data_IF_168369131199
#
_entry.id   IF_168369131199
#
_cell.length_a   1.000
_cell.length_b   1.000
_cell.length_c   1.000
_cell.angle_alpha   90.00
_cell.angle_beta   90.00
_cell.angle_gamma   90.00
#
_symmetry.space_group_name_H-M   'P 1'
#
loop_
_entity.id
_entity.type
_entity.pdbx_description
1 polymer ?
#
# COMPACT_ATOMS: atom_id res chain seq x y z
N UNK A 1 24.14 10.46 -12.04
CA UNK A 1 24.48 9.21 -10.74
C UNK A 1 23.44 8.13 -10.90
N UNK A 2 23.80 6.78 -11.19
CA UNK A 2 22.14 5.99 -11.08
C UNK A 2 22.55 5.73 -9.59
N UNK A 3 21.78 6.13 -8.65
CA UNK A 3 21.29 5.48 -7.70
C UNK A 3 21.32 4.12 -7.51
N UNK A 4 21.73 3.19 -7.01
CA UNK A 4 21.80 1.98 -6.96
C UNK A 4 20.37 2.17 -5.72
N UNK A 5 19.33 1.90 -6.46
CA UNK A 5 17.72 2.00 -5.66
C UNK A 5 17.61 0.62 -5.41
N UNK A 6 18.31 0.33 -3.83
CA UNK A 6 17.98 -0.81 -3.52
C UNK A 6 16.82 -1.29 -2.43
N UNK A 7 16.00 -1.25 -3.31
CA UNK A 7 14.62 -1.23 -3.17
C UNK A 7 14.26 -2.64 -3.22
N UNK A 8 13.68 -3.42 -1.30
CA UNK A 8 13.51 -4.31 -1.91
C UNK A 8 11.81 -4.11 -1.49
N UNK A 9 11.53 -5.04 -2.82
CA UNK A 9 9.93 -5.56 -2.97
C UNK A 9 9.42 -6.49 -1.75
N UNK A 10 8.66 -6.12 -1.19
CA UNK A 10 8.35 -6.79 0.11
C UNK A 10 7.16 -7.35 0.06
N UNK A 11 6.14 -7.09 -1.09
CA UNK A 11 4.85 -7.94 -1.50
C UNK A 11 4.24 -7.28 -2.47
N UNK A 12 3.43 -8.36 -3.14
CA UNK A 12 2.32 -7.83 -4.38
C UNK A 12 0.54 -7.71 -4.02
N UNK A 13 0.09 -6.92 -4.41
CA UNK A 13 -1.51 -7.17 -4.26
C UNK A 13 -1.94 -6.68 -5.44
N UNK A 14 -3.21 -7.38 -5.62
CA UNK A 14 -4.19 -6.64 -6.78
C UNK A 14 -5.32 -5.66 -5.54
N UNK A 15 -5.50 -4.85 -6.40
CA UNK A 15 -6.83 -3.99 -6.23
C UNK A 15 -7.80 -4.25 -7.20
N UNK A 16 -9.38 -3.89 -6.87
CA UNK A 16 -10.38 -4.05 -7.65
C UNK A 16 -11.55 -2.76 -7.02
N UNK A 17 -11.98 -2.53 -8.34
CA UNK A 17 -13.12 -1.54 -7.79
C UNK A 17 -14.21 -2.51 -7.54
N UNK A 18 -14.85 -1.98 -6.44
CA UNK A 18 -16.00 -2.40 -6.05
C UNK A 18 -17.14 -2.56 -7.39
N UNK A 19 -17.97 -3.42 -7.09
CA UNK A 19 -19.45 -3.53 -8.09
C UNK A 19 -20.11 -2.77 -7.45
N UNK A 20 -20.07 -3.11 -6.15
CA UNK A 20 -21.82 -2.31 -5.30
C UNK A 20 -21.47 -0.78 -4.91
N UNK A 21 -19.79 0.03 -4.26
CA UNK A 21 -20.00 0.86 -3.67
C UNK A 21 -18.67 1.68 -4.88
N UNK A 22 -19.31 2.70 -4.91
CA UNK A 22 -18.64 3.35 -6.11
C UNK A 22 -17.32 3.93 -5.46
N UNK A 23 -16.09 4.07 -5.77
CA UNK A 23 -15.08 5.27 -4.91
C UNK A 23 -14.70 4.11 -3.89
N UNK A 24 -14.96 2.75 -3.89
CA UNK A 24 -14.34 1.72 -2.88
C UNK A 24 -13.39 0.79 -3.66
N UNK A 25 -12.27 0.67 -3.40
CA UNK A 25 -11.34 -0.71 -3.77
C UNK A 25 -11.36 -1.67 -2.96
N UNK A 26 -11.55 -2.62 -3.35
CA UNK A 26 -10.94 -4.00 -1.98
C UNK A 26 -9.49 -4.22 -2.87
N UNK A 27 -8.69 -4.78 -1.39
CA UNK A 27 -7.61 -5.80 -2.03
C UNK A 27 -7.25 -6.69 -1.74
N UNK A 28 -6.17 -7.84 -2.14
CA UNK A 28 -5.87 -9.05 -1.74
C UNK A 28 -4.27 -9.05 -1.74
N UNK A 29 -4.22 -9.43 -0.93
CA UNK A 29 -2.55 -9.12 -0.64
C UNK A 29 -1.80 -9.69 -0.13
N UNK A 30 -0.29 -10.38 -0.53
CA UNK A 30 0.84 -10.86 0.13
C UNK A 30 2.16 -10.29 0.32
N UNK A 31 2.94 -10.06 1.64
CA UNK A 31 3.65 -9.53 1.97
C UNK A 31 4.86 -10.90 2.13
N UNK A 32 5.96 -10.68 1.60
CA UNK A 32 7.12 -11.37 2.47
C UNK A 32 7.20 -11.97 3.17
N UNK A 33 7.14 -13.50 3.88
CA UNK A 33 7.13 -14.44 5.17
C UNK A 33 5.90 -14.99 5.45
N UNK A 34 4.69 -13.89 4.83
CA UNK A 34 3.37 -14.04 5.17
C UNK A 34 2.97 -15.92 4.54
N UNK A 35 2.31 -16.48 5.24
CA UNK A 35 1.68 -17.85 4.49
C UNK A 35 0.15 -17.83 3.92
N UNK A 36 -0.25 -16.51 4.49
CA UNK A 36 -1.56 -16.65 4.37
C UNK A 36 -2.09 -15.40 3.35
N UNK A 37 -3.20 -15.15 2.54
CA UNK A 37 -3.43 -13.78 1.87
C UNK A 37 -4.16 -13.09 2.17
N UNK A 38 -3.76 -11.65 2.78
CA UNK A 38 -4.58 -10.39 3.72
C UNK A 38 -5.45 -9.92 2.74
N UNK A 39 -6.18 -9.28 3.09
CA UNK A 39 -7.68 -8.06 1.92
C UNK A 39 -7.08 -6.96 2.91
N UNK A 40 -7.84 -6.30 1.69
CA UNK A 40 -8.14 -4.62 2.35
C UNK A 40 -9.31 -4.10 1.42
N UNK A 41 -9.31 -2.94 2.20
CA UNK A 41 -10.73 -1.94 1.86
C UNK A 41 -10.48 -0.77 1.73
N UNK A 42 -10.12 -0.14 0.38
CA UNK A 42 -9.79 0.94 0.43
C UNK A 42 -11.17 2.29 0.08
N UNK A 43 -11.42 3.33 1.34
CA UNK A 43 -12.50 4.05 0.33
C UNK A 43 -12.25 5.69 1.00
N UNK A 44 -12.71 6.21 -0.84
CA UNK A 44 -12.39 7.52 -0.84
C UNK A 44 -12.99 8.56 -2.12
N UNK A 45 -12.09 9.25 -2.58
CA UNK A 45 -12.37 10.25 -3.53
C UNK A 45 -11.89 9.83 -4.84
N UNK A 46 -12.37 8.74 -5.57
CA UNK A 46 -11.71 8.02 -6.57
C UNK A 46 -12.55 8.24 -8.01
N UNK A 47 -11.71 8.73 -9.15
CA UNK A 47 -11.97 8.80 -10.71
C UNK A 47 -11.16 7.37 -11.00
N UNK A 48 -12.46 6.29 -11.29
CA UNK A 48 -11.95 4.67 -11.35
C UNK A 48 -10.11 4.61 -10.27
N UNK A 49 -9.12 4.26 -10.52
CA UNK A 49 -7.81 4.10 -9.37
C UNK A 49 -7.70 5.10 -9.18
N UNK A 50 -7.61 6.28 -9.74
CA UNK A 50 -7.13 7.36 -9.14
C UNK A 50 -7.20 8.23 -8.26
N UNK A 51 -6.86 9.00 -6.97
CA UNK A 51 -7.48 9.13 -5.80
C UNK A 51 -7.02 9.22 -4.48
N UNK A 52 -7.57 9.55 -3.70
CA UNK A 52 -6.68 9.66 -1.91
C UNK A 52 -7.96 8.77 -1.28
N UNK A 53 -7.53 8.02 -0.96
CA UNK A 53 -8.48 6.89 -0.41
C UNK A 53 -7.28 6.42 1.49
N UNK A 54 -8.94 6.47 2.25
CA UNK A 54 -8.39 5.76 3.55
C UNK A 54 -8.24 4.00 3.24
N UNK A 55 -7.22 3.32 3.55
CA UNK A 55 -7.15 2.16 3.34
C UNK A 55 -7.06 1.28 4.65
N UNK A 56 -7.50 0.27 4.84
CA UNK A 56 -7.91 -0.77 6.06
C UNK A 56 -7.02 -1.84 5.49
N UNK A 57 -6.15 -2.69 6.27
CA UNK A 57 -5.63 -3.90 5.86
C UNK A 57 -6.03 -4.73 7.16
N UNK A 58 -6.12 -6.20 6.93
CA UNK A 58 -6.35 -7.25 7.66
C UNK A 58 -5.55 -8.53 6.95
N UNK A 59 -5.04 -9.15 8.12
CA UNK A 59 -3.95 -10.55 7.89
C UNK A 59 -5.15 -11.58 7.39
N UNK A 60 -4.31 -12.67 6.90
CA UNK A 60 -4.66 -13.93 6.52
C UNK A 60 -5.97 -14.52 7.45
N UNK A 61 -5.92 -14.29 8.60
CA UNK A 61 -6.97 -14.80 9.78
C UNK A 61 -7.64 -13.57 10.06
N UNK A 62 -7.96 -12.55 9.06
CA UNK A 62 -8.89 -10.95 9.68
C UNK A 62 -8.20 -10.24 10.79
N UNK A 63 -7.13 -10.83 11.07
CA UNK A 63 -6.75 -9.17 12.12
C UNK A 63 -6.38 -8.35 11.46
N UNK A 64 -6.86 -7.64 12.22
CA UNK A 64 -6.43 -6.18 11.60
C UNK A 64 -4.65 -5.45 11.96
N UNK A 65 -4.21 -5.52 10.47
CA UNK A 65 -2.54 -5.18 10.26
C UNK A 65 -2.33 -3.92 10.11
N UNK A 66 -3.34 -2.73 9.36
CA UNK A 66 -3.20 -1.25 9.40
C UNK A 66 -3.87 -0.38 8.86
N UNK A 67 -4.36 0.86 9.20
CA UNK A 67 -5.07 2.05 8.26
C UNK A 67 -3.97 2.80 7.71
N UNK A 68 -4.05 3.31 6.94
CA UNK A 68 -3.64 4.04 6.07
C UNK A 68 -4.25 4.85 5.14
N UNK A 69 -3.04 6.18 5.15
CA UNK A 69 -3.82 6.98 3.29
C UNK A 69 -2.62 6.58 2.19
N UNK A 70 -4.04 6.11 1.59
CA UNK A 70 -3.30 5.60 0.34
C UNK A 70 -3.44 6.75 -0.54
N UNK A 71 -2.38 6.99 -1.57
CA UNK A 71 -2.68 7.96 -3.01
C UNK A 71 -2.75 7.40 -4.00
N UNK A 72 -3.29 7.00 -5.14
CA UNK A 72 -2.84 6.53 -6.37
C UNK A 72 -2.89 7.23 -7.39
N UNK A 73 -1.66 7.51 -8.40
CA UNK A 73 -2.08 8.84 -9.67
C UNK A 73 -1.27 7.75 -10.77
N UNK A 74 -1.64 8.74 -11.32
CA UNK A 74 -1.36 7.94 -13.17
C UNK A 74 0.38 8.21 -13.48
N UNK A 75 0.86 7.52 -13.70
CA UNK A 75 2.62 7.35 -13.49
C UNK A 75 2.75 6.20 -15.36
N UNK A 76 2.58 7.37 -16.21
CA UNK A 76 2.95 6.82 -17.26
C UNK A 76 1.64 6.02 -18.09
N UNK A 77 1.81 4.99 -18.51
CA UNK A 77 0.62 3.75 -18.78
C UNK A 77 0.75 3.28 -17.47
N UNK A 78 1.56 2.89 -16.50
CA UNK A 78 1.06 2.38 -15.18
C UNK A 78 0.96 3.48 -14.08
N UNK A 79 0.87 2.68 -12.95
CA UNK A 79 0.56 4.10 -11.49
C UNK A 79 1.83 3.74 -10.54
N UNK A 80 1.47 5.19 -9.88
CA UNK A 80 2.32 4.95 -8.65
C UNK A 80 1.48 5.26 -7.31
N UNK A 81 1.64 4.49 -6.17
CA UNK A 81 1.32 4.17 -5.60
C UNK A 81 1.94 4.61 -3.92
N UNK A 82 1.13 5.62 -2.65
CA UNK A 82 2.38 6.17 -2.12
C UNK A 82 1.16 5.81 -0.62
N UNK A 83 1.51 4.99 0.66
CA UNK A 83 0.50 4.69 1.53
C UNK A 83 1.61 5.61 2.72
N UNK A 84 0.84 6.68 2.98
CA UNK A 84 0.97 7.22 4.49
C UNK A 84 0.48 6.74 5.64
N UNK A 85 1.28 7.39 6.93
CA UNK A 85 1.09 6.69 8.24
C UNK A 85 0.05 7.81 8.55
N UNK A 86 -0.91 6.83 9.58
CA UNK A 86 -1.99 7.50 10.23
C UNK A 86 -1.86 7.42 11.75
N UNK A 87 -2.58 7.93 13.05
CA UNK A 87 -2.56 8.19 14.24
C UNK A 87 -2.68 6.66 14.97
N UNK A 88 -3.98 5.92 14.36
CA UNK A 88 -3.95 4.72 14.32
C UNK A 88 -3.10 3.54 14.21
N UNK A 89 -2.11 4.28 13.33
CA UNK A 89 -1.19 3.18 12.72
C UNK A 89 0.31 2.80 13.83
N UNK A 90 -0.08 2.70 15.32
CA UNK A 90 1.15 3.25 16.22
C UNK A 90 2.15 2.25 16.44
N UNK A 91 2.70 1.38 15.63
CA UNK A 91 3.21 0.46 15.27
C UNK A 91 4.82 0.73 14.14
N UNK A 92 4.34 2.37 13.83
CA UNK A 92 5.92 2.47 12.83
C UNK A 92 6.09 3.71 13.46
N UNK A 93 7.88 3.53 12.94
CA UNK A 93 8.85 4.94 13.84
C UNK A 93 9.11 5.69 12.93
N UNK A 94 7.63 6.53 12.41
CA UNK A 94 7.42 7.73 11.06
C UNK A 94 6.12 8.44 11.91
N UNK A 95 6.33 9.97 11.62
CA UNK A 95 5.36 11.24 11.58
C UNK A 95 3.71 10.67 10.91
N UNK A 96 3.26 11.14 11.74
CA UNK A 96 1.34 10.57 10.82
C UNK A 96 1.63 12.01 9.82
N UNK A 97 1.42 11.53 8.56
CA UNK A 97 1.69 11.76 7.26
C UNK A 97 2.82 10.97 6.07
N UNK A 98 3.90 10.72 6.85
CA UNK A 98 4.68 10.15 6.30
C UNK A 98 4.76 8.79 5.20
N UNK A 99 5.25 8.97 4.30
CA UNK A 99 5.51 7.88 3.33
C UNK A 99 5.80 6.50 3.67
N UNK A 100 4.91 5.47 4.00
CA UNK A 100 5.49 4.62 4.67
C UNK A 100 6.06 3.36 3.61
N UNK A 101 4.90 3.50 2.95
CA UNK A 101 5.43 2.49 1.33
C UNK A 101 5.12 2.98 0.26
N UNK A 102 5.60 2.84 -0.54
CA UNK A 102 5.46 3.05 -2.02
C UNK A 102 5.55 2.13 -3.04
N UNK A 103 4.87 1.82 -4.51
CA UNK A 103 4.51 0.61 -5.19
C UNK A 103 3.70 1.58 -6.27
N UNK A 104 4.30 0.36 -7.21
CA UNK A 104 3.75 0.64 -8.52
C UNK A 104 2.65 -0.42 -9.40
N UNK A 105 2.29 -0.35 -10.39
CA UNK A 105 1.65 -1.20 -10.82
C UNK A 105 1.02 -0.55 -12.28
N UNK A 106 0.00 -1.85 -12.79
CA UNK A 106 -0.75 -1.46 -14.03
C UNK A 106 -2.01 -2.32 -14.10
N UNK A 107 -2.78 -2.29 -15.19
CA UNK A 107 -3.96 -2.65 -15.08
C UNK A 107 -3.68 -4.10 -15.25
N UNK A 108 -4.34 -4.66 -15.00
CA UNK A 108 -4.57 -6.77 -15.64
C UNK A 108 -6.11 -7.07 -16.10
N UNK A 109 -7.35 -6.08 -15.63
CA UNK A 109 -8.37 -5.73 -16.26
C UNK A 109 -9.07 -4.15 -15.99
N UNK A 110 -10.12 -4.18 -16.62
CA UNK A 110 -11.19 -2.78 -16.52
C UNK A 110 -11.53 -2.47 -15.09
N UNK A 111 -11.51 -3.29 -14.20
CA UNK A 111 -11.84 -3.35 -12.67
C UNK A 111 -10.69 -3.79 -11.91
N UNK A 112 -9.20 -4.24 -12.28
CA UNK A 112 -8.68 -5.05 -11.47
C UNK A 112 -7.23 -3.92 -11.85
N UNK A 113 -6.09 -3.69 -11.26
CA UNK A 113 -4.92 -3.76 -10.46
C UNK A 113 -4.15 -4.39 -9.95
N UNK A 114 -2.80 -5.15 -10.54
CA UNK A 114 -2.02 -5.07 -9.81
C UNK A 114 -0.66 -4.81 -9.82
N UNK A 115 -0.41 -4.58 -8.15
CA UNK A 115 0.83 -3.72 -7.62
C UNK A 115 1.81 -4.49 -7.26
N UNK A 116 3.01 -4.03 -7.23
CA UNK A 116 3.74 -4.62 -6.01
C UNK A 116 4.25 -3.04 -5.25
N UNK A 117 5.22 -3.74 -3.67
CA UNK A 117 5.02 -2.72 -2.82
C UNK A 117 6.60 -3.02 -2.26
N UNK A 118 6.71 -1.53 -1.53
CA UNK A 118 8.22 -1.87 -0.76
C UNK A 118 8.41 -0.97 0.01
N UNK A 119 9.23 -0.55 1.31
CA UNK A 119 8.86 0.55 2.62
C UNK A 119 9.47 1.43 1.92
N UNK A 120 8.95 2.76 2.08
CA UNK A 120 10.02 3.62 1.49
C UNK A 120 11.53 3.84 2.58
N UNK A 121 12.42 4.62 2.09
CA UNK A 121 13.62 4.96 2.71
C UNK A 121 13.34 5.61 3.55
N UNK A 122 13.22 6.51 4.62
CA UNK A 122 13.16 7.65 5.45
C UNK A 122 12.25 5.64 6.59
N UNK A 123 11.49 5.51 6.85
CA UNK A 123 11.20 4.17 7.63
C UNK A 123 12.22 3.09 7.62
N UNK A 124 12.63 2.21 6.46
CA UNK A 124 13.65 1.92 6.35
C UNK A 124 14.84 2.14 7.47
N UNK A 125 15.25 3.30 6.79
CA UNK A 125 16.60 3.90 7.72
C UNK A 125 16.60 4.30 8.97
N UNK A 126 15.47 4.35 9.34
CA UNK A 126 14.75 4.70 10.92
C UNK A 126 14.69 3.08 11.90
N UNK A 127 14.46 2.31 11.07
CA UNK A 127 14.71 0.49 11.82
C UNK A 127 15.82 0.38 11.85
N UNK A 128 16.67 0.27 10.37
CA UNK A 128 18.29 0.20 10.66
C UNK A 128 18.63 0.83 11.56
N UNK A 129 18.33 2.03 12.15
CA UNK A 129 19.53 3.08 13.02
C UNK A 129 18.75 2.31 14.43
N UNK A 130 17.70 1.79 14.31
CA UNK A 130 17.08 1.09 16.18
C UNK A 130 16.11 -0.04 15.88
N UNK A 131 16.61 -0.98 15.66
CA UNK A 131 16.09 -2.49 15.52
C UNK A 131 14.90 -2.70 16.86
N UNK A 132 13.80 -3.06 16.00
CA UNK A 132 12.98 -3.05 17.35
C UNK A 132 13.30 -4.55 17.77
N UNK A 133 13.30 -4.35 19.31
CA UNK A 133 14.10 -4.67 20.06
C UNK A 133 12.85 -5.58 21.03
#
# INVERSE_FOLDING_TARGET
MLGMFNTRVIGLAEYRKSAEQPGVLTARYLTAGSRSMGSGRAAGNADGFIGHYRVQYFDGAGKFAGDLDLQIQRAGEGYQLTWRHRPENVRLPVAVGEVVYEGIGFLTGEDAMAITYWMAEKPTSAIELRPLL
#
